data_IF_616314232060
#
_entry.id   IF_616314232060
#
_cell.length_a   1.000
_cell.length_b   1.000
_cell.length_c   1.000
_cell.angle_alpha   90.00
_cell.angle_beta   90.00
_cell.angle_gamma   90.00
#
_symmetry.space_group_name_H-M   'P 1'
#
loop_
_entity.id
_entity.type
_entity.pdbx_description
1 polymer ?
#
# COMPACT_ATOMS: atom_id res chain seq x y z
N UNK A 1 -18.43 0.35 4.24
CA UNK A 1 -17.81 1.45 3.92
C UNK A 1 -17.44 2.50 4.86
N UNK A 2 -16.49 2.90 5.26
CA UNK A 2 -16.72 4.16 6.30
C UNK A 2 -16.46 5.58 5.88
N UNK A 3 -16.67 5.67 4.18
CA UNK A 3 -16.11 7.04 3.63
C UNK A 3 -15.18 7.51 3.88
N UNK A 4 -14.14 6.98 3.79
CA UNK A 4 -13.01 7.62 4.84
C UNK A 4 -11.69 8.52 4.16
N UNK A 5 -12.06 9.15 3.10
CA UNK A 5 -11.59 9.96 2.47
C UNK A 5 -10.40 9.58 2.10
N UNK A 6 -9.51 10.47 1.45
CA UNK A 6 -8.40 9.75 0.39
C UNK A 6 -6.86 10.40 0.75
N UNK A 7 -6.86 11.29 2.49
CA UNK A 7 -5.77 11.64 3.34
C UNK A 7 -5.55 10.43 4.55
N UNK A 8 -4.29 10.58 4.97
CA UNK A 8 -4.04 9.61 6.02
C UNK A 8 -4.67 10.63 7.05
N UNK A 9 -4.97 11.56 7.51
CA UNK A 9 -6.08 12.31 7.86
C UNK A 9 -7.32 12.30 8.50
N UNK A 10 -8.03 12.52 7.29
CA UNK A 10 -9.76 11.89 6.85
C UNK A 10 -9.61 10.81 7.13
N UNK A 11 -9.07 9.41 6.77
CA UNK A 11 -9.13 8.09 7.21
C UNK A 11 -8.60 8.51 8.78
N UNK A 12 -7.82 8.70 9.54
CA UNK A 12 -7.71 8.89 11.04
C UNK A 12 -8.73 9.25 11.47
N UNK A 13 -9.51 10.05 11.38
CA UNK A 13 -10.58 11.15 11.43
C UNK A 13 -12.00 10.24 11.52
N UNK A 14 -12.12 9.74 10.42
CA UNK A 14 -13.34 8.66 10.54
C UNK A 14 -13.34 7.55 10.93
N UNK A 15 -12.05 6.08 11.08
CA UNK A 15 -11.55 5.24 11.14
C UNK A 15 -11.75 5.04 12.89
N UNK A 16 -11.19 6.10 13.55
CA UNK A 16 -10.77 6.28 14.93
C UNK A 16 -12.03 5.81 15.93
N UNK A 17 -13.84 7.04 15.51
CA UNK A 17 -14.94 6.40 15.79
C UNK A 17 -15.56 5.20 15.69
N UNK A 18 -14.95 5.29 14.25
CA UNK A 18 -15.77 3.81 13.60
C UNK A 18 -14.89 2.31 14.86
N UNK A 19 -13.88 2.27 14.69
CA UNK A 19 -13.20 1.43 15.44
C UNK A 19 -13.93 1.22 17.16
N UNK A 20 -14.23 2.51 17.76
CA UNK A 20 -14.92 2.34 19.00
C UNK A 20 -16.23 2.33 19.05
N UNK A 21 -17.04 2.66 17.73
CA UNK A 21 -18.09 1.83 17.87
C UNK A 21 -18.31 0.96 17.38
N UNK A 22 -17.61 -0.07 16.77
CA UNK A 22 -17.55 -1.36 16.40
C UNK A 22 -16.64 -2.57 17.02
N UNK A 23 -16.54 -2.58 18.18
CA UNK A 23 -15.63 -3.78 18.49
C UNK A 23 -15.32 -4.81 18.09
N UNK A 24 -16.20 -5.46 17.39
CA UNK A 24 -16.01 -6.54 16.83
C UNK A 24 -15.05 -6.60 15.11
N UNK A 25 -15.38 -5.86 14.23
CA UNK A 25 -14.27 -5.23 13.57
C UNK A 25 -12.65 -5.33 13.88
N UNK A 26 -12.20 -6.32 13.39
CA UNK A 26 -10.77 -6.62 13.48
C UNK A 26 -9.97 -6.43 12.34
N UNK A 27 -10.22 -6.42 10.71
CA UNK A 27 -9.17 -6.31 9.94
C UNK A 27 -10.11 -5.28 8.90
N UNK A 28 -9.54 -4.07 8.57
CA UNK A 28 -9.69 -3.30 7.27
C UNK A 28 -8.70 -3.58 6.16
N UNK A 29 -9.32 -3.40 5.12
CA UNK A 29 -8.43 -3.18 3.45
C UNK A 29 -9.27 -2.09 3.24
N UNK A 30 -7.82 -1.13 2.79
CA UNK A 30 -8.14 0.12 2.16
C UNK A 30 -7.46 -0.16 1.01
N UNK A 31 -8.55 0.37 -0.35
CA UNK A 31 -7.28 0.85 -1.77
C UNK A 31 -6.95 1.42 -1.86
N UNK A 32 -6.31 2.50 -0.96
CA UNK A 32 -5.49 3.62 -1.50
C UNK A 32 -4.82 3.85 0.22
N UNK A 33 -4.48 5.57 0.24
CA UNK A 33 -2.98 5.70 1.30
C UNK A 33 -4.01 5.27 2.95
N UNK A 34 -5.22 5.31 3.08
CA UNK A 34 -6.10 4.95 4.29
C UNK A 34 -5.49 3.86 4.95
N UNK A 35 -4.79 2.56 4.45
CA UNK A 35 -3.88 1.47 5.00
C UNK A 35 -2.64 2.64 6.10
N UNK A 36 -2.40 3.41 5.72
CA UNK A 36 -1.30 4.00 6.68
C UNK A 36 -2.28 4.33 7.63
N UNK A 37 -3.27 5.40 7.56
CA UNK A 37 -4.45 6.24 8.20
C UNK A 37 -4.89 5.07 9.27
N UNK A 38 -5.41 3.91 8.75
CA UNK A 38 -6.00 2.65 9.68
C UNK A 38 -4.93 1.99 10.57
N UNK A 39 -3.61 1.79 10.17
CA UNK A 39 -2.30 1.48 10.66
C UNK A 39 -2.10 2.60 12.37
N UNK A 40 -1.97 3.79 11.85
CA UNK A 40 -2.12 5.03 12.80
C UNK A 40 -2.99 4.90 13.86
N UNK A 41 -4.09 4.50 13.59
CA UNK A 41 -5.20 4.46 14.91
C UNK A 41 -5.22 3.23 15.48
N UNK A 42 -4.49 1.92 14.94
CA UNK A 42 -4.83 0.82 15.25
C UNK A 42 -3.53 1.36 16.45
N UNK A 43 -2.54 1.69 16.40
CA UNK A 43 -1.34 1.96 16.97
C UNK A 43 -1.38 2.99 18.10
N UNK A 44 -2.40 3.98 18.14
CA UNK A 44 -2.72 4.95 18.96
C UNK A 44 -3.30 4.77 20.02
N UNK A 45 -4.76 3.99 19.17
CA UNK A 45 -5.86 3.97 20.37
C UNK A 45 -5.67 2.01 21.16
N UNK A 46 -4.32 1.81 21.08
CA UNK A 46 -3.73 0.63 21.40
C UNK A 46 -4.36 -0.62 21.21
N UNK A 47 -5.38 -0.63 19.76
CA UNK A 47 -5.44 -1.99 19.62
C UNK A 47 -4.31 -2.94 18.45
N UNK A 48 -3.24 -2.93 18.91
CA UNK A 48 -2.34 -3.69 18.43
C UNK A 48 -2.15 -5.21 18.87
N UNK A 49 -2.33 -6.59 18.34
CA UNK A 49 -2.59 -7.67 18.22
C UNK A 49 -4.26 -8.42 18.32
N UNK A 50 -5.13 -6.91 18.14
CA UNK A 50 -6.34 -7.44 17.98
C UNK A 50 -6.73 -6.92 16.83
N UNK A 51 -6.28 -5.90 16.06
CA UNK A 51 -7.31 -5.47 15.45
C UNK A 51 -5.74 -4.89 14.05
N UNK A 52 -5.89 -4.92 12.73
CA UNK A 52 -5.00 -5.16 11.58
C UNK A 52 -5.71 -4.00 10.39
N UNK A 53 -4.68 -3.71 9.59
CA UNK A 53 -4.94 -3.34 8.96
C UNK A 53 -4.05 -3.80 7.60
N UNK A 54 -5.00 -3.72 6.11
CA UNK A 54 -4.53 -4.51 4.87
C UNK A 54 -4.78 -3.56 3.48
N UNK A 55 -4.13 -3.29 2.56
CA UNK A 55 -4.16 -2.38 1.73
C UNK A 55 -3.26 -2.07 0.50
N UNK A 56 -2.90 -1.10 0.10
CA UNK A 56 -1.74 -1.18 -1.30
C UNK A 56 -1.02 0.44 -0.57
N UNK A 57 -0.02 0.23 -1.56
CA UNK A 57 0.73 1.42 -1.58
C UNK A 57 2.19 1.26 -0.48
N UNK A 58 3.10 1.66 -0.32
CA UNK A 58 4.35 1.43 0.03
C UNK A 58 5.19 3.10 0.42
N UNK A 59 5.37 2.88 1.98
CA UNK A 59 6.22 4.60 2.30
C UNK A 59 6.55 3.81 3.61
N UNK A 60 7.57 4.82 3.70
CA UNK A 60 8.02 4.38 4.70
C UNK A 60 7.21 4.19 6.53
N UNK A 61 6.37 4.82 6.97
CA UNK A 61 5.41 4.56 7.74
C UNK A 61 4.41 3.70 7.53
N UNK A 62 4.17 3.04 6.29
CA UNK A 62 3.48 1.70 6.17
C UNK A 62 4.55 1.07 6.71
N UNK A 63 5.90 0.80 6.20
CA UNK A 63 6.44 -0.41 6.37
C UNK A 63 7.32 -0.36 8.46
N UNK A 64 7.27 1.02 8.67
CA UNK A 64 6.89 0.30 9.91
C UNK A 64 5.67 0.53 10.62
N UNK A 65 4.47 0.30 10.38
CA UNK A 65 3.74 0.16 10.98
C UNK A 65 3.18 -1.78 10.48
N UNK A 66 3.95 -2.03 9.86
CA UNK A 66 3.83 -3.90 9.27
C UNK A 66 4.95 -4.45 10.28
N UNK A 67 6.13 -3.51 10.45
CA UNK A 67 7.30 -4.48 11.44
C UNK A 67 6.24 -4.08 12.91
N UNK A 68 5.32 -3.21 13.16
CA UNK A 68 4.62 -3.37 14.64
C UNK A 68 3.33 -4.01 14.58
N UNK A 69 3.35 -4.91 13.64
CA UNK A 69 2.10 -5.58 13.29
C UNK A 69 0.72 -5.00 13.41
N UNK A 70 0.16 -3.59 13.15
CA UNK A 70 -0.52 -2.88 12.93
C UNK A 70 -1.24 -3.41 11.56
N UNK A 71 -0.20 -2.88 10.54
CA UNK A 71 -0.29 -3.57 9.04
C UNK A 71 0.27 -5.14 8.93
N UNK A 72 -0.80 -6.08 8.43
CA UNK A 72 -0.73 -7.85 8.56
C UNK A 72 0.31 -7.41 6.69
N UNK A 73 -0.47 -6.60 5.79
CA UNK A 73 0.32 -6.72 4.35
C UNK A 73 -0.21 -5.79 3.37
N UNK A 74 0.75 -5.52 3.06
CA UNK A 74 0.36 -4.18 1.57
C UNK A 74 0.79 -4.56 0.17
N UNK A 75 0.46 -4.15 -0.73
CA UNK A 75 0.40 -3.97 -1.88
C UNK A 75 1.88 -3.25 -2.30
N UNK A 76 2.81 -3.84 -3.24
CA UNK A 76 3.43 -2.57 -3.98
C UNK A 76 2.96 -2.71 -5.57
N UNK A 77 2.33 -1.64 -6.00
CA UNK A 77 1.51 -1.88 -7.26
C UNK A 77 2.87 -1.94 -8.76
N UNK A 78 3.79 -1.73 -8.14
CA UNK A 78 4.85 -1.14 -9.03
C UNK A 78 4.53 -0.37 -10.11
N UNK A 79 4.59 1.08 -9.33
CA UNK A 79 4.32 2.22 -10.49
C UNK A 79 5.39 2.73 -11.42
N UNK A 80 6.90 2.36 -10.74
CA UNK A 80 8.16 2.67 -11.41
C UNK A 80 8.12 1.72 -13.39
N UNK A 81 7.64 0.70 -12.81
CA UNK A 81 7.09 -0.01 -13.86
C UNK A 81 6.11 0.58 -14.89
N UNK A 82 5.11 0.59 -13.90
CA UNK A 82 3.83 1.71 -15.05
C UNK A 82 3.85 3.11 -15.38
N UNK A 83 5.26 3.59 -14.53
CA UNK A 83 5.58 4.87 -15.71
C UNK A 83 6.57 4.64 -16.78
N UNK A 84 7.86 3.65 -16.55
CA UNK A 84 8.44 3.24 -17.57
C UNK A 84 7.34 2.99 -18.63
N UNK A 85 6.61 1.73 -18.44
CA UNK A 85 6.00 1.20 -19.86
C UNK A 85 4.76 2.09 -20.51
N UNK A 86 4.52 3.11 -19.52
CA UNK A 86 3.70 4.26 -20.25
C UNK A 86 4.10 5.15 -21.05
N UNK A 87 5.55 5.24 -20.81
CA UNK A 87 6.26 6.55 -21.14
C UNK A 87 6.77 5.75 -22.70
N UNK A 88 7.05 4.60 -22.41
CA UNK A 88 7.70 3.52 -23.67
C UNK A 88 6.55 3.45 -24.75
N UNK A 89 5.70 3.44 -24.20
CA UNK A 89 4.04 3.51 -25.42
C UNK A 89 4.12 4.64 -25.79
N UNK A 90 3.94 5.94 -25.22
CA UNK A 90 3.85 7.01 -25.58
C UNK A 90 4.99 7.98 -26.69
N UNK A 91 6.20 7.46 -26.27
CA UNK A 91 8.00 7.65 -27.40
C UNK A 91 6.86 6.77 -28.80
N UNK A 92 6.95 5.43 -28.21
CA UNK A 92 6.85 4.88 -29.44
C UNK A 92 5.55 4.58 -30.64
N UNK A 93 4.66 5.40 -30.31
CA UNK A 93 3.17 5.76 -30.56
C UNK A 93 3.70 7.23 -32.11
N UNK A 94 4.42 8.46 -30.50
CA UNK A 94 4.73 9.47 -31.35
C UNK A 94 5.63 9.21 -32.16
N UNK A 95 6.72 8.11 -32.51
CA UNK A 95 7.86 8.04 -33.65
C UNK A 95 7.06 7.28 -34.66
N UNK A 96 6.40 6.23 -34.30
CA UNK A 96 6.11 5.40 -35.53
C UNK A 96 4.50 5.33 -35.93
N UNK A 97 3.36 6.06 -35.26
CA UNK A 97 2.08 6.25 -35.38
C UNK A 97 1.49 4.90 -35.00
N UNK A 98 2.38 3.92 -34.75
CA UNK A 98 1.63 2.53 -34.26
C UNK A 98 1.10 2.50 -32.58
N UNK A 99 -0.13 2.39 -32.40
CA UNK A 99 -1.12 1.98 -31.47
C UNK A 99 -0.64 0.46 -31.07
N UNK A 100 -0.03 0.27 -29.86
CA UNK A 100 0.38 -1.15 -29.01
C UNK A 100 -0.60 -2.20 -29.71
N UNK A 101 -0.27 -3.46 -30.39
CA UNK A 101 -1.39 -4.43 -30.57
C UNK A 101 -2.06 -5.02 -29.26
N UNK A 102 -1.31 -4.89 -28.68
CA UNK A 102 -1.74 -5.99 -27.04
C UNK A 102 -1.83 -5.15 -26.21
N UNK A 103 -2.90 -5.23 -25.31
CA UNK A 103 -2.63 -4.67 -23.78
C UNK A 103 -1.19 -5.01 -23.04
N UNK A 104 -0.67 -4.20 -22.52
CA UNK A 104 0.69 -3.98 -21.51
C UNK A 104 0.30 -5.74 -20.89
N UNK A 105 1.43 -6.13 -20.60
CA UNK A 105 1.23 -7.49 -20.08
C UNK A 105 0.91 -6.54 -18.22
N UNK A 106 -0.24 -7.62 -17.56
CA UNK A 106 -0.31 -7.29 -16.02
C UNK A 106 1.41 -7.06 -15.18
N UNK A 107 1.03 -6.78 -14.81
CA UNK A 107 2.26 -6.11 -13.61
C UNK A 107 2.11 -7.28 -12.59
N UNK A 108 2.79 -7.75 -12.05
CA UNK A 108 2.45 -8.99 -10.59
C UNK A 108 3.18 -8.03 -9.76
N UNK A 109 1.67 -7.76 -9.14
CA UNK A 109 1.67 -6.64 -7.09
C UNK A 109 3.20 -7.75 -6.24
N UNK A 110 3.72 -6.94 -5.90
CA UNK A 110 4.70 -7.46 -4.86
C UNK A 110 3.64 -7.45 -3.57
N UNK A 111 3.42 -8.37 -3.03
CA UNK A 111 3.43 -8.29 -1.61
C UNK A 111 4.35 -8.35 -0.37
N UNK A 112 4.10 -7.34 0.72
CA UNK A 112 4.78 -6.94 1.57
C UNK A 112 4.39 -7.41 2.96
N UNK A 113 5.01 -8.22 3.37
CA UNK A 113 4.68 -8.54 5.10
C UNK A 113 5.75 -8.62 5.85
N UNK A 114 6.07 -8.68 7.36
CA UNK A 114 6.59 -8.41 8.38
C UNK A 114 7.98 -9.65 7.97
N UNK A 115 7.41 -10.88 7.80
CA UNK A 115 8.21 -12.18 7.48
C UNK A 115 8.66 -12.62 6.55
N UNK A 116 8.14 -11.68 4.92
CA UNK A 116 8.23 -12.44 3.38
C UNK A 116 7.26 -13.66 3.61
N UNK A 117 6.42 -14.07 4.33
CA UNK A 117 6.06 -15.82 3.92
C UNK A 117 5.18 -15.57 3.03
N UNK A 118 4.92 -16.89 1.99
CA UNK A 118 4.37 -16.95 1.24
C UNK A 118 4.97 -16.59 -0.66
N UNK A 119 6.16 -16.08 -0.26
CA UNK A 119 6.64 -15.69 -1.33
C UNK A 119 6.16 -14.12 -1.58
N UNK A 120 6.09 -13.51 -0.70
CA UNK A 120 6.11 -12.15 0.53
C UNK A 120 7.42 -11.03 0.43
N UNK A 121 7.79 -9.91 -0.09
CA UNK A 121 8.89 -9.65 0.35
C UNK A 121 8.95 -8.97 1.82
N UNK A 122 10.14 -9.09 2.56
CA UNK A 122 9.66 -8.73 3.90
C UNK A 122 10.14 -6.79 4.17
N UNK A 123 9.26 -6.25 5.29
CA UNK A 123 9.63 -5.02 5.54
C UNK A 123 11.17 -4.44 5.29
N UNK A 124 11.60 -4.88 5.85
CA UNK A 124 13.06 -4.67 5.60
C UNK A 124 13.71 -4.75 4.18
N UNK A 125 13.74 -5.41 3.40
CA UNK A 125 13.81 -5.55 1.75
C UNK A 125 13.46 -4.36 1.16
N UNK A 126 11.93 -4.47 1.50
CA UNK A 126 11.01 -3.22 0.72
C UNK A 126 11.41 -1.83 1.03
N UNK A 127 12.10 -1.75 2.32
CA UNK A 127 12.96 -0.04 2.54
C UNK A 127 14.11 -0.37 2.21
N UNK A 128 14.91 -1.30 1.75
CA UNK A 128 16.07 -0.95 1.05
C UNK A 128 15.76 -0.58 -0.27
N UNK A 129 14.56 -1.15 -1.01
CA UNK A 129 14.07 -0.88 -2.30
C UNK A 129 13.94 0.44 -2.46
N UNK A 130 12.61 1.06 -1.80
CA UNK A 130 12.18 2.52 -1.19
C UNK A 130 13.88 3.00 -1.25
N UNK A 131 14.38 3.16 -0.72
CA UNK A 131 15.81 3.96 -0.38
C UNK A 131 16.44 4.18 -1.48
N UNK A 132 16.94 2.93 -2.29
CA UNK A 132 16.97 2.89 -3.68
C UNK A 132 16.79 3.65 -5.00
N UNK A 133 15.23 4.03 -5.04
CA UNK A 133 14.15 4.41 -5.58
C UNK A 133 14.06 5.90 -5.40
N UNK A 134 14.05 6.61 -4.25
CA UNK A 134 14.75 7.98 -3.54
C UNK A 134 16.04 8.55 -3.39
N UNK A 135 17.11 7.43 -4.44
CA UNK A 135 18.17 7.99 -4.97
C UNK A 135 19.10 8.05 -3.46
N UNK A 136 19.07 7.43 -1.98
CA UNK A 136 19.86 7.22 -0.78
C UNK A 136 20.30 5.91 -0.92
#
# INVERSE_FOLDING_TARGET
PTGDGFTVEETITAVSPFLRGNPDVNLFFHTDQGVEGVGKVIEADGYLGSRYSTGFNISAPILDAIEKDAILVTVDQGFDNQAEQSVAACINYLSTGAIPAEEFPPLDPILITKSGTNGSMTAADARIRLAEAEGN
#
